data_IF_834647034750
#
_entry.id   IF_834647034750
#
_cell.length_a   1.000
_cell.length_b   1.000
_cell.length_c   1.000
_cell.angle_alpha   90.00
_cell.angle_beta   90.00
_cell.angle_gamma   90.00
#
_symmetry.space_group_name_H-M   'P 1'
#
loop_
_entity.id
_entity.type
_entity.pdbx_description
1 polymer ?
#
# COMPACT_ATOMS: atom_id res chain seq x y z
N UNK A 1 -8.40 -42.91 -32.87
CA UNK A 1 -9.07 -44.16 -32.52
C UNK A 1 -8.36 -45.26 -33.31
N UNK A 2 -8.53 -45.31 -34.57
CA UNK A 2 -7.88 -46.32 -35.68
C UNK A 2 -6.46 -46.55 -35.71
N UNK A 3 -6.05 -45.62 -35.35
CA UNK A 3 -4.01 -45.23 -35.79
C UNK A 3 -3.58 -46.47 -34.37
N UNK A 4 -4.14 -46.17 -33.40
CA UNK A 4 -3.33 -46.82 -31.82
C UNK A 4 -3.82 -47.99 -32.17
N UNK A 5 -5.15 -48.47 -32.72
CA UNK A 5 -5.40 -50.03 -32.79
C UNK A 5 -4.26 -50.94 -34.18
N UNK A 6 -3.93 -50.48 -34.87
CA UNK A 6 -3.25 -50.76 -36.31
C UNK A 6 -1.46 -50.81 -35.84
N UNK A 7 -1.24 -49.98 -34.83
CA UNK A 7 0.25 -50.21 -34.53
C UNK A 7 0.31 -51.02 -32.85
N UNK A 8 -0.95 -51.59 -32.37
CA UNK A 8 -0.56 -52.88 -31.51
C UNK A 8 -0.65 -54.50 -32.51
N UNK A 9 -1.40 -54.22 -33.24
CA UNK A 9 -1.46 -55.58 -34.01
C UNK A 9 -0.46 -55.95 -35.24
N UNK A 10 0.69 -54.74 -35.64
CA UNK A 10 1.28 -55.00 -36.49
C UNK A 10 2.99 -55.06 -36.26
N UNK A 11 2.97 -54.22 -34.87
CA UNK A 11 4.08 -53.75 -34.14
C UNK A 11 4.39 -55.05 -32.88
N UNK A 12 3.48 -55.06 -32.18
CA UNK A 12 3.80 -56.35 -30.86
C UNK A 12 3.79 -55.02 -29.91
N UNK A 13 4.11 -54.10 -29.57
CA UNK A 13 3.85 -52.85 -28.97
C UNK A 13 2.77 -52.71 -28.22
N UNK A 14 3.55 -52.97 -26.63
CA UNK A 14 2.30 -53.10 -25.46
C UNK A 14 1.27 -51.87 -25.26
N UNK A 15 0.28 -52.40 -25.52
CA UNK A 15 -0.74 -50.94 -25.66
C UNK A 15 -0.80 -50.03 -24.55
N UNK A 16 -1.11 -48.51 -24.24
CA UNK A 16 -0.84 -47.70 -23.21
C UNK A 16 -1.72 -48.59 -22.72
N UNK A 17 -1.40 -49.45 -21.82
CA UNK A 17 -2.21 -49.48 -20.23
C UNK A 17 -2.72 -48.25 -19.36
N UNK A 18 -3.79 -48.05 -19.39
CA UNK A 18 -4.43 -46.97 -18.25
C UNK A 18 -3.85 -47.44 -16.77
N UNK A 19 -3.97 -48.79 -16.42
CA UNK A 19 -3.46 -49.11 -15.20
C UNK A 19 -2.95 -50.30 -15.24
N UNK A 20 -1.30 -50.08 -15.11
CA UNK A 20 -0.62 -50.80 -15.20
C UNK A 20 -0.38 -52.36 -14.27
N UNK A 21 -0.19 -53.30 -14.45
CA UNK A 21 -0.23 -54.39 -14.08
C UNK A 21 1.15 -54.43 -13.39
N UNK A 22 2.06 -53.71 -13.12
CA UNK A 22 3.56 -53.95 -12.20
C UNK A 22 3.77 -52.35 -11.29
N UNK A 23 3.54 -53.63 -10.26
CA UNK A 23 3.65 -52.52 -8.77
C UNK A 23 4.31 -51.30 -9.31
N UNK A 24 5.88 -51.57 -9.84
CA UNK A 24 6.42 -50.66 -10.02
C UNK A 24 6.23 -49.14 -11.08
N UNK A 25 5.82 -50.11 -12.16
CA UNK A 25 5.25 -48.52 -12.70
C UNK A 25 4.35 -47.89 -11.82
N UNK A 26 3.27 -48.46 -11.47
CA UNK A 26 2.13 -47.85 -10.98
C UNK A 26 2.57 -46.94 -9.75
N UNK A 27 3.32 -47.32 -9.24
CA UNK A 27 4.61 -46.43 -7.76
C UNK A 27 4.95 -45.25 -8.42
N UNK A 28 5.51 -45.68 -10.11
CA UNK A 28 6.60 -44.45 -10.38
C UNK A 28 5.60 -42.88 -10.90
N UNK A 29 4.23 -43.41 -11.59
CA UNK A 29 3.17 -42.75 -12.04
C UNK A 29 2.69 -41.89 -11.10
N UNK A 30 1.81 -43.24 -9.83
CA UNK A 30 1.69 -42.01 -8.83
C UNK A 30 2.41 -40.82 -8.07
N UNK A 31 4.18 -41.41 -8.25
CA UNK A 31 4.91 -40.46 -7.82
C UNK A 31 4.67 -39.17 -8.74
N UNK A 32 4.73 -39.13 -9.94
CA UNK A 32 4.98 -37.89 -10.71
C UNK A 32 3.16 -37.41 -10.90
N UNK A 33 2.41 -37.96 -10.53
CA UNK A 33 1.04 -37.34 -10.39
C UNK A 33 1.60 -36.39 -9.07
N UNK A 34 1.78 -36.50 -7.71
CA UNK A 34 1.82 -36.36 -6.63
C UNK A 34 2.69 -35.12 -6.92
N UNK A 35 3.92 -35.40 -7.74
CA UNK A 35 4.85 -34.19 -7.41
C UNK A 35 4.45 -33.17 -8.23
N UNK A 36 3.41 -33.36 -9.21
CA UNK A 36 3.11 -32.26 -10.40
C UNK A 36 1.86 -31.31 -9.38
N UNK A 37 1.13 -32.15 -8.76
CA UNK A 37 0.30 -31.58 -8.14
C UNK A 37 0.89 -30.79 -6.63
N UNK A 38 2.02 -30.93 -6.20
CA UNK A 38 2.91 -30.42 -4.90
C UNK A 38 3.15 -29.23 -5.23
N UNK A 39 3.76 -29.59 -6.86
CA UNK A 39 4.85 -28.42 -7.54
C UNK A 39 4.01 -27.36 -7.94
N UNK A 40 2.71 -27.68 -8.48
CA UNK A 40 1.27 -26.53 -8.75
C UNK A 40 1.17 -26.37 -7.43
N UNK A 41 0.58 -26.49 -6.50
CA UNK A 41 0.32 -25.89 -5.08
C UNK A 41 1.33 -24.92 -4.73
N UNK A 42 2.88 -25.62 -5.03
CA UNK A 42 3.82 -24.70 -4.27
C UNK A 42 4.17 -23.43 -5.24
N UNK A 43 3.87 -23.68 -6.30
CA UNK A 43 3.67 -22.29 -6.96
C UNK A 43 2.99 -21.22 -7.21
N UNK A 44 1.95 -21.52 -6.73
CA UNK A 44 0.69 -21.03 -6.95
C UNK A 44 1.10 -20.31 -6.01
N UNK A 45 1.26 -20.69 -4.29
CA UNK A 45 1.30 -20.13 -3.41
C UNK A 45 2.17 -18.87 -3.50
N UNK A 46 3.72 -19.59 -4.05
CA UNK A 46 4.79 -18.70 -3.99
C UNK A 46 4.53 -17.33 -4.90
N UNK A 47 3.76 -17.74 -5.83
CA UNK A 47 2.98 -16.51 -6.58
C UNK A 47 2.45 -15.43 -6.43
N UNK A 48 1.80 -16.28 -5.11
CA UNK A 48 0.51 -15.27 -4.10
C UNK A 48 1.27 -14.08 -3.29
N UNK A 49 2.19 -14.83 -3.08
CA UNK A 49 2.80 -14.16 -1.84
C UNK A 49 4.14 -12.88 -2.77
N UNK A 50 4.45 -13.30 -3.41
CA UNK A 50 5.35 -12.51 -4.91
C UNK A 50 4.35 -10.88 -5.03
N UNK A 51 3.05 -11.40 -6.00
CA UNK A 51 2.25 -10.55 -5.78
C UNK A 51 1.65 -9.45 -4.89
N UNK A 52 1.71 -9.95 -3.58
CA UNK A 52 0.73 -9.34 -2.76
C UNK A 52 2.46 -8.30 -2.34
N UNK A 53 3.45 -8.66 -2.57
CA UNK A 53 4.50 -8.03 -2.33
C UNK A 53 4.84 -6.56 -2.88
N UNK A 54 4.74 -7.07 -4.10
CA UNK A 54 5.23 -6.19 -5.24
C UNK A 54 4.20 -5.28 -4.93
N UNK A 55 2.39 -5.81 -5.06
CA UNK A 55 1.47 -4.50 -5.35
C UNK A 55 1.59 -3.82 -3.22
N UNK A 56 2.60 -4.58 -2.29
CA UNK A 56 2.13 -3.58 -0.76
C UNK A 56 4.01 -2.22 -1.07
N UNK A 57 4.63 -2.68 -2.29
CA UNK A 57 6.05 -2.13 -2.21
C UNK A 57 5.56 -0.82 -3.24
N UNK A 58 5.00 -0.67 -3.83
CA UNK A 58 4.02 -0.18 -5.42
C UNK A 58 3.49 0.76 -4.83
N UNK A 59 2.19 0.38 -4.03
CA UNK A 59 1.35 1.46 -2.81
C UNK A 59 2.66 2.14 -1.92
N UNK A 60 3.45 1.82 -1.24
CA UNK A 60 4.56 2.14 -0.37
C UNK A 60 5.65 3.33 -1.42
N UNK A 61 5.73 3.26 -2.52
CA UNK A 61 6.45 3.83 -3.39
C UNK A 61 5.43 5.12 -3.76
N UNK A 62 4.21 4.86 -4.04
CA UNK A 62 3.39 6.08 -4.32
C UNK A 62 3.04 6.90 -3.02
N UNK A 63 2.59 6.32 -1.83
CA UNK A 63 2.47 7.05 -1.03
C UNK A 63 3.77 8.31 -0.12
N UNK A 64 5.13 7.75 -0.13
CA UNK A 64 5.79 8.08 -0.43
C UNK A 64 6.43 9.65 -1.07
N UNK A 65 5.92 9.40 -2.36
CA UNK A 65 5.92 9.99 -3.55
C UNK A 65 5.01 11.43 -3.18
N UNK A 66 3.70 11.07 -3.01
CA UNK A 66 2.11 12.03 -2.76
C UNK A 66 3.05 12.74 -1.75
N UNK A 67 3.33 12.26 -0.67
CA UNK A 67 3.51 12.62 1.08
C UNK A 67 4.98 13.58 0.93
N UNK A 68 5.91 13.51 0.07
CA UNK A 68 6.96 14.18 -0.18
C UNK A 68 6.47 15.21 -1.34
N UNK A 69 5.63 15.46 -2.37
CA UNK A 69 4.90 16.13 -3.12
C UNK A 69 4.48 17.63 -2.32
N UNK A 70 3.53 16.81 -1.40
CA UNK A 70 3.05 17.51 -0.29
C UNK A 70 3.91 18.11 0.80
N UNK A 71 4.96 17.77 1.32
CA UNK A 71 5.74 18.29 1.92
C UNK A 71 6.60 19.92 1.03
N UNK A 72 6.82 19.44 -0.21
CA UNK A 72 6.85 20.31 -1.20
C UNK A 72 5.80 21.46 -1.02
N UNK A 73 4.91 21.72 -1.41
CA UNK A 73 3.21 22.16 -1.43
C UNK A 73 3.22 23.04 -0.57
N UNK A 74 3.68 21.89 0.86
CA UNK A 74 3.40 22.90 2.26
C UNK A 74 4.30 23.63 2.25
N UNK A 75 5.18 23.74 2.26
CA UNK A 75 6.35 24.59 2.78
C UNK A 75 6.39 25.78 1.44
N UNK A 76 6.22 25.52 0.45
CA UNK A 76 5.92 26.80 -0.47
C UNK A 76 5.14 27.46 -0.14
N UNK A 77 3.73 26.75 0.50
CA UNK A 77 2.48 27.59 1.09
C UNK A 77 2.87 28.33 2.57
N UNK A 78 3.77 27.49 3.34
CA UNK A 78 4.00 28.54 4.21
C UNK A 78 5.33 29.52 4.30
N UNK A 79 6.14 29.91 3.39
CA UNK A 79 6.55 31.00 2.55
C UNK A 79 5.73 31.91 2.35
N UNK A 80 5.12 31.76 1.70
CA UNK A 80 3.98 32.73 0.85
C UNK A 80 3.22 32.90 2.41
N UNK A 81 2.50 32.26 3.45
CA UNK A 81 2.07 32.52 4.62
C UNK A 81 2.80 33.35 5.20
N UNK A 82 4.28 33.38 5.19
CA UNK A 82 5.29 34.17 6.05
C UNK A 82 4.85 35.64 5.71
N UNK A 83 4.76 35.80 4.02
CA UNK A 83 4.85 37.03 3.89
C UNK A 83 3.53 38.26 4.44
N UNK A 84 2.25 37.13 4.10
CA UNK A 84 1.40 37.66 4.86
C UNK A 84 1.32 38.06 6.23
N UNK A 85 1.88 37.46 7.22
CA UNK A 85 1.96 38.05 8.14
C UNK A 85 2.57 39.13 8.53
N UNK A 86 3.85 39.25 7.52
CA UNK A 86 4.79 40.01 7.57
C UNK A 86 4.03 41.65 7.64
N UNK A 87 2.86 41.48 6.71
CA UNK A 87 2.30 42.95 5.95
C UNK A 87 0.94 42.69 7.03
N UNK A 88 1.02 41.62 7.93
CA UNK A 88 -0.36 42.21 8.42
C UNK A 88 0.44 42.76 10.11
N UNK A 89 1.52 42.15 10.10
CA UNK A 89 2.26 43.15 11.52
C UNK A 89 2.63 44.26 11.31
N UNK A 90 3.34 44.77 9.83
CA UNK A 90 3.01 45.90 9.62
C UNK A 90 2.06 46.54 9.28
N UNK A 91 0.96 46.07 9.50
CA UNK A 91 -0.46 47.55 9.87
C UNK A 91 -1.15 47.79 10.88
N UNK A 92 -1.40 48.83 11.72
CA UNK A 92 -1.70 49.35 12.55
C UNK A 92 -2.97 48.52 13.31
N UNK A 93 -3.86 48.27 12.17
CA UNK A 93 -5.23 47.54 12.46
C UNK A 93 -5.18 45.80 12.78
N UNK A 94 -4.18 45.24 12.62
CA UNK A 94 -4.27 44.10 12.79
C UNK A 94 -4.27 43.34 14.15
N UNK A 95 -5.00 42.39 14.82
CA UNK A 95 -4.86 42.00 16.38
C UNK A 95 -4.18 40.77 16.59
N UNK A 96 -3.02 41.58 17.29
CA UNK A 96 -1.85 40.42 17.50
C UNK A 96 -2.11 38.80 18.01
N UNK A 97 -3.41 38.52 18.71
CA UNK A 97 -4.55 37.70 19.31
C UNK A 97 -4.48 36.50 18.02
N UNK A 98 -4.81 37.06 16.53
CA UNK A 98 -5.58 36.85 15.48
C UNK A 98 -3.90 36.27 14.79
N UNK A 99 -3.00 36.95 14.62
CA UNK A 99 -1.43 36.42 14.64
C UNK A 99 -1.04 35.47 15.26
N UNK A 100 -0.89 35.40 16.01
CA UNK A 100 -0.68 33.77 16.99
C UNK A 100 -1.58 32.91 16.77
N UNK A 101 -2.90 32.59 16.66
CA UNK A 101 -3.62 31.67 16.18
C UNK A 101 -3.02 31.48 14.91
N UNK A 102 -2.76 31.87 13.66
CA UNK A 102 -2.41 32.08 12.50
C UNK A 102 -1.20 30.94 12.82
N UNK A 103 0.28 31.76 13.26
CA UNK A 103 1.20 30.62 13.51
C UNK A 103 1.01 29.51 14.30
N UNK A 104 0.26 29.28 14.95
CA UNK A 104 -0.17 27.92 15.55
C UNK A 104 -0.92 26.88 14.45
N UNK A 105 -1.81 27.90 13.91
CA UNK A 105 -2.36 26.54 12.35
C UNK A 105 -1.09 26.37 11.69
N UNK A 106 -0.16 27.41 11.23
CA UNK A 106 0.72 27.23 10.31
C UNK A 106 2.15 26.03 10.65
N UNK A 107 1.85 26.28 12.37
CA UNK A 107 3.03 24.90 12.88
C UNK A 107 2.34 23.84 13.17
N UNK A 108 0.71 23.76 13.21
CA UNK A 108 0.12 22.44 13.30
C UNK A 108 -0.15 21.59 11.89
N UNK A 109 0.06 22.84 10.76
CA UNK A 109 -0.37 21.89 9.79
C UNK A 109 1.55 20.99 9.13
N UNK A 110 2.45 22.24 9.46
CA UNK A 110 3.73 21.69 9.14
C UNK A 110 3.65 20.40 10.40
N UNK A 111 3.57 20.38 11.49
CA UNK A 111 3.45 18.85 12.31
C UNK A 111 2.68 17.76 11.91
N UNK A 112 1.45 18.29 11.27
CA UNK A 112 0.61 16.81 10.95
C UNK A 112 1.23 16.66 8.85
N UNK A 113 1.69 17.36 9.03
CA UNK A 113 2.27 16.75 7.28
C UNK A 113 3.89 15.91 7.60
N UNK A 114 4.47 16.19 8.39
CA UNK A 114 5.56 15.85 8.68
C UNK A 114 5.12 14.10 9.83
N UNK A 115 4.06 14.60 10.63
CA UNK A 115 3.70 12.84 11.35
C UNK A 115 2.86 11.59 10.32
N UNK A 116 2.01 12.15 9.13
CA UNK A 116 2.21 11.22 8.01
C UNK A 116 3.38 11.05 7.20
N UNK A 117 4.51 11.94 7.10
CA UNK A 117 5.78 11.30 6.13
C UNK A 117 6.38 10.18 6.96
N UNK A 118 5.99 9.83 8.69
CA UNK A 118 6.84 8.97 9.46
C UNK A 118 6.28 7.99 9.27
N UNK A 119 4.91 7.54 8.90
CA UNK A 119 3.75 6.51 8.91
C UNK A 119 4.70 5.04 7.96
N UNK A 120 4.89 4.14 8.85
CA UNK A 120 5.73 2.82 8.13
C UNK A 120 5.14 1.84 7.66
N UNK A 121 3.66 1.67 7.99
CA UNK A 121 2.79 0.40 7.91
C UNK A 121 1.55 1.35 7.08
N UNK A 122 1.43 1.70 5.90
CA UNK A 122 0.50 2.15 5.06
C UNK A 122 -0.88 1.35 4.98
N UNK A 123 -2.08 1.38 5.69
CA UNK A 123 -3.07 1.25 6.15
C UNK A 123 -4.07 2.64 6.23
N UNK A 124 -5.18 2.68 6.09
CA UNK A 124 -6.12 3.61 5.82
C UNK A 124 -6.35 4.05 7.53
N UNK A 125 -6.32 2.84 8.71
CA UNK A 125 -6.28 3.31 10.10
C UNK A 125 -5.27 3.93 10.60
N UNK A 126 -4.14 3.46 9.92
CA UNK A 126 -2.97 4.19 10.65
C UNK A 126 -2.20 5.52 9.96
N UNK A 127 -2.71 6.00 8.84
CA UNK A 127 -2.67 6.98 8.17
C UNK A 127 -3.84 7.86 9.10
N UNK A 128 -4.96 7.64 8.91
CA UNK A 128 -6.00 8.31 9.74
C UNK A 128 -5.26 8.90 11.50
N UNK A 129 -4.69 7.60 12.12
CA UNK A 129 -4.31 7.74 13.20
C UNK A 129 -3.27 8.83 13.37
N UNK A 130 -1.85 8.84 12.44
CA UNK A 130 -1.25 9.64 12.57
C UNK A 130 -1.34 11.15 11.90
N UNK A 131 -2.42 11.38 11.62
CA UNK A 131 -3.05 12.95 11.36
C UNK A 131 -4.40 13.33 12.14
N UNK A 132 -4.66 12.66 13.31
CA UNK A 132 -5.27 13.08 14.30
C UNK A 132 -5.20 14.46 14.87
N UNK A 133 -6.66 15.48 14.89
CA UNK A 133 -6.03 16.63 15.72
C UNK A 133 -6.04 16.74 16.91
N UNK A 134 -4.72 17.41 17.51
CA UNK A 134 -4.62 17.89 18.97
C UNK A 134 -5.53 18.26 18.97
N UNK A 135 -6.32 17.81 20.78
CA UNK A 135 -7.79 18.30 20.96
C UNK A 135 -7.97 19.97 21.51
N UNK A 136 -6.50 20.31 21.71
CA UNK A 136 -6.52 21.69 22.30
C UNK A 136 -6.56 22.83 20.95
N UNK A 137 -6.59 22.83 19.78
CA UNK A 137 -6.70 23.88 18.86
C UNK A 137 -7.94 24.13 18.81
N UNK A 138 -9.01 23.06 18.12
CA UNK A 138 -10.64 22.83 17.69
C UNK A 138 -11.46 23.53 18.47
N UNK A 139 -10.80 23.56 19.96
CA UNK A 139 -11.92 24.30 21.54
C UNK A 139 -11.32 25.65 21.16
N UNK A 140 -10.07 25.88 20.90
CA UNK A 140 -10.07 27.38 21.01
C UNK A 140 -10.50 28.37 19.57
N UNK A 141 -10.55 27.69 18.77
CA UNK A 141 -10.70 27.71 17.60
C UNK A 141 -12.35 28.18 17.90
N UNK A 142 -13.18 26.82 17.89
CA UNK A 142 -14.28 26.72 17.87
C UNK A 142 -15.35 28.38 19.38
N UNK A 143 -14.15 27.73 19.97
CA UNK A 143 -14.93 28.86 21.23
C UNK A 143 -14.59 30.46 20.77
N UNK A 144 -13.50 30.65 20.14
CA UNK A 144 -13.63 32.34 19.48
C UNK A 144 -14.70 32.42 18.16
N UNK A 145 -14.76 31.38 17.38
CA UNK A 145 -16.39 31.84 16.67
C UNK A 145 -17.24 32.17 17.01
N UNK A 146 -17.78 31.06 17.98
CA UNK A 146 -19.14 31.78 18.90
C UNK A 146 -19.12 32.93 19.60
N UNK A 147 -17.68 33.69 19.84
CA UNK A 147 -17.73 35.06 20.43
C UNK A 147 -17.75 35.96 19.58
N UNK A 148 -17.58 36.02 18.38
CA UNK A 148 -17.81 36.98 17.33
C UNK A 148 -19.70 36.35 16.91
#
# INVERSE_FOLDING_TARGET
MSDSIIHYYLYGEKSFEIIPGDFNELWMRGVIVILLVSFGAYVEISTKKLIEKEKQLEASLIYHSIVRASHHILNNLLNQMQLFRMEALNSHSFDKEKIKLYDSAMDEASSLIKQLSEVKNISDENIRASVAPRRTIHNEVVNMVERV
#
